data_IF_269000026262
#
_entry.id   IF_269000026262
#
_cell.length_a   1.000
_cell.length_b   1.000
_cell.length_c   1.000
_cell.angle_alpha   90.00
_cell.angle_beta   90.00
_cell.angle_gamma   90.00
#
_symmetry.space_group_name_H-M   'P 1'
#
loop_
_entity.id
_entity.type
_entity.pdbx_description
1 polymer ?
#
# COMPACT_ATOMS: atom_id res chain seq x y z
N UNK A 1 20.48 -4.24 22.08
CA UNK A 1 19.44 -4.25 21.09
C UNK A 1 18.60 -3.60 20.82
N UNK A 2 17.74 -2.52 19.89
CA UNK A 2 16.57 -1.89 19.56
C UNK A 2 15.69 -2.48 19.14
N UNK A 3 14.52 -2.52 19.59
CA UNK A 3 13.46 -3.15 18.46
C UNK A 3 12.82 -2.06 17.75
N UNK A 4 12.54 -2.04 16.56
CA UNK A 4 11.25 -1.02 15.68
C UNK A 4 10.89 -1.49 15.06
N UNK A 5 9.52 -1.61 15.12
CA UNK A 5 8.47 -1.58 14.63
C UNK A 5 8.29 -0.70 13.09
N UNK A 6 7.90 -1.03 12.20
CA UNK A 6 7.33 -0.23 11.04
C UNK A 6 5.92 -0.59 10.61
N UNK A 7 4.82 0.58 11.31
CA UNK A 7 3.67 -0.03 11.34
C UNK A 7 2.97 1.30 10.52
N UNK A 8 2.23 0.57 9.49
CA UNK A 8 0.74 1.56 8.81
C UNK A 8 -0.45 0.70 8.38
N UNK A 9 -1.71 1.41 8.63
CA UNK A 9 -3.07 0.79 8.25
C UNK A 9 -2.80 0.92 6.69
N UNK A 10 -2.07 1.82 5.95
CA UNK A 10 -2.64 2.20 4.65
C UNK A 10 -1.68 1.29 3.86
N UNK A 11 -2.25 -0.16 3.11
CA UNK A 11 -1.53 -0.46 2.28
C UNK A 11 -0.46 0.31 1.05
N UNK A 12 0.57 -0.28 0.79
CA UNK A 12 1.26 0.57 -0.18
C UNK A 12 2.16 1.61 0.43
N UNK A 13 1.81 2.29 1.44
CA UNK A 13 3.21 3.22 2.07
C UNK A 13 4.78 2.92 2.09
N UNK A 14 5.14 1.34 1.83
CA UNK A 14 6.61 1.08 1.96
C UNK A 14 7.00 0.66 3.12
N UNK A 15 6.05 -0.01 3.57
CA UNK A 15 6.88 -0.91 5.11
C UNK A 15 7.86 -1.33 4.58
N UNK A 16 7.50 -2.83 3.90
CA UNK A 16 8.45 -3.91 3.72
C UNK A 16 9.59 -3.08 2.82
N UNK A 17 9.44 -2.13 2.48
CA UNK A 17 10.56 -1.42 1.21
C UNK A 17 11.88 -0.73 2.17
N UNK A 18 11.18 0.13 3.73
CA UNK A 18 11.77 0.33 4.28
C UNK A 18 12.35 -0.32 5.46
N UNK A 19 11.60 -1.51 5.82
CA UNK A 19 12.48 -2.81 6.27
C UNK A 19 13.56 -3.22 5.78
N UNK A 20 13.71 -3.75 4.83
CA UNK A 20 14.76 -4.26 3.96
C UNK A 20 15.85 -3.36 3.52
N UNK A 21 15.37 -1.91 3.23
CA UNK A 21 16.57 -1.18 2.61
C UNK A 21 17.55 -0.54 4.38
N UNK A 22 16.50 -0.41 5.26
CA UNK A 22 16.98 0.61 6.55
C UNK A 22 17.67 -0.47 7.19
N UNK A 23 17.46 -2.16 7.23
CA UNK A 23 18.26 -3.02 7.64
C UNK A 23 19.33 -3.33 6.66
N UNK A 24 19.49 -3.43 5.82
CA UNK A 24 21.05 -3.16 4.50
C UNK A 24 21.87 -1.67 4.90
N UNK A 25 21.09 -1.01 4.79
CA UNK A 25 22.42 0.36 5.29
C UNK A 25 22.66 0.35 6.80
N UNK A 26 21.64 0.02 7.84
CA UNK A 26 22.18 -0.15 9.42
C UNK A 26 23.00 -1.27 9.61
N UNK A 27 23.24 -2.58 8.50
CA UNK A 27 24.24 -3.40 8.43
C UNK A 27 25.72 -3.02 8.10
N UNK A 28 25.37 -2.27 6.92
CA UNK A 28 27.03 -1.21 6.10
C UNK A 28 27.12 -0.43 7.24
N UNK A 29 26.73 0.44 7.60
CA UNK A 29 26.83 1.18 9.11
C UNK A 29 27.86 0.23 10.00
N UNK A 30 27.57 -0.98 9.79
CA UNK A 30 28.62 -2.05 11.30
C UNK A 30 27.46 -2.70 12.07
N UNK A 31 26.91 -2.09 11.89
CA UNK A 31 25.16 -2.70 13.34
C UNK A 31 24.49 -4.08 12.71
N UNK A 32 24.77 -5.11 13.99
CA UNK A 32 24.13 -6.32 13.48
C UNK A 32 22.49 -5.96 13.33
N UNK A 33 21.80 -6.51 12.41
CA UNK A 33 20.63 -6.23 11.99
C UNK A 33 20.02 -7.31 11.53
N UNK A 34 19.01 -7.70 12.26
CA UNK A 34 17.40 -8.64 11.97
C UNK A 34 16.45 -7.99 11.72
N UNK A 35 15.80 -8.01 10.34
CA UNK A 35 14.81 -8.08 10.04
C UNK A 35 13.50 -9.45 10.45
N UNK A 36 12.50 -8.60 10.94
CA UNK A 36 11.32 -9.82 11.17
C UNK A 36 9.57 -9.51 10.40
N UNK A 37 9.55 -10.34 9.23
CA UNK A 37 8.56 -9.99 8.80
C UNK A 37 7.43 -10.84 9.68
N UNK A 38 6.17 -10.01 9.87
CA UNK A 38 4.89 -10.16 10.07
C UNK A 38 3.68 -9.91 10.04
N UNK A 39 4.32 -10.03 8.27
CA UNK A 39 3.19 -9.97 7.18
C UNK A 39 2.83 -11.50 6.78
N UNK A 40 1.29 -11.81 6.33
CA UNK A 40 1.29 -12.97 5.90
C UNK A 40 2.01 -13.05 4.48
N UNK A 41 1.65 -12.14 3.77
CA UNK A 41 2.10 -11.64 2.62
C UNK A 41 3.80 -12.16 1.81
N UNK A 42 4.40 -12.60 3.12
CA UNK A 42 5.92 -12.78 3.15
C UNK A 42 6.97 -11.85 1.85
N UNK A 43 6.42 -10.59 2.12
CA UNK A 43 7.09 -9.46 1.08
C UNK A 43 8.41 -9.18 1.52
N UNK A 44 9.05 -9.53 2.91
CA UNK A 44 9.99 -9.19 3.18
C UNK A 44 11.31 -10.46 2.26
N UNK A 45 10.82 -11.64 2.23
CA UNK A 45 11.56 -12.38 1.74
C UNK A 45 11.18 -13.02 0.35
N UNK A 46 10.22 -12.37 -0.27
CA UNK A 46 10.55 -12.11 -2.00
C UNK A 46 10.91 -11.13 -2.42
N UNK A 47 11.28 -9.80 -1.42
CA UNK A 47 11.89 -8.52 -1.71
C UNK A 47 13.64 -8.95 -1.17
N UNK A 48 14.03 -10.12 -0.96
CA UNK A 48 15.29 -10.23 -0.36
C UNK A 48 15.87 -11.87 -1.54
N UNK A 49 14.78 -11.90 -2.18
CA UNK A 49 15.05 -13.23 -2.94
C UNK A 49 15.39 -14.44 -2.42
N UNK A 50 14.31 -14.58 -0.66
CA UNK A 50 14.75 -15.83 0.08
C UNK A 50 13.55 -16.79 -0.72
N UNK A 51 13.95 -18.04 -0.77
CA UNK A 51 12.65 -19.09 -1.50
C UNK A 51 11.58 -19.20 -0.45
N UNK A 52 10.29 -19.39 -1.04
CA UNK A 52 9.45 -19.57 0.06
C UNK A 52 9.46 -21.38 0.38
N UNK A 53 9.66 -21.61 -0.88
CA UNK A 53 9.61 -23.03 -0.54
C UNK A 53 10.76 -24.08 0.33
N UNK A 54 11.72 -23.26 0.15
CA UNK A 54 12.78 -23.65 1.84
C UNK A 54 12.49 -23.42 2.89
N UNK A 55 11.43 -21.96 2.99
CA UNK A 55 11.47 -22.02 4.90
C UNK A 55 10.20 -23.17 5.44
N UNK A 56 10.93 -24.15 5.94
CA UNK A 56 10.42 -24.99 6.32
C UNK A 56 10.15 -24.63 7.82
N UNK A 57 10.64 -23.41 8.54
CA UNK A 57 10.07 -22.72 9.77
C UNK A 57 10.21 -21.79 9.47
N UNK A 58 9.31 -21.27 10.15
CA UNK A 58 8.36 -19.15 10.29
C UNK A 58 8.58 -18.55 11.39
N UNK A 59 8.42 -17.84 11.53
CA UNK A 59 7.67 -16.49 12.75
C UNK A 59 6.64 -17.18 13.42
N UNK A 60 5.80 -18.11 12.22
CA UNK A 60 4.55 -18.26 13.07
C UNK A 60 4.79 -19.73 13.69
N UNK A 61 5.46 -20.65 13.37
CA UNK A 61 5.84 -21.65 14.34
C UNK A 61 6.43 -21.18 15.53
N UNK A 62 7.25 -20.21 15.69
CA UNK A 62 8.49 -19.42 16.71
C UNK A 62 7.15 -19.42 17.99
N UNK A 63 6.17 -18.24 17.23
CA UNK A 63 5.09 -17.88 18.52
C UNK A 63 3.81 -18.73 18.35
N UNK A 64 3.79 -20.15 18.39
CA UNK A 64 3.11 -20.76 18.87
C UNK A 64 3.58 -21.90 19.77
N UNK A 65 4.90 -21.41 20.35
CA UNK A 65 5.76 -22.39 21.11
C UNK A 65 5.13 -21.53 22.46
N UNK A 66 4.80 -22.55 23.61
CA UNK A 66 3.84 -22.20 25.11
C UNK A 66 4.78 -21.76 25.55
N UNK A 67 4.20 -20.91 26.54
CA UNK A 67 4.72 -19.70 27.45
C UNK A 67 5.38 -20.54 28.52
N UNK A 68 5.26 -21.62 29.12
CA UNK A 68 5.60 -22.71 29.77
C UNK A 68 7.64 -22.98 29.04
N UNK A 69 7.21 -23.17 27.53
CA UNK A 69 8.48 -23.63 27.26
C UNK A 69 9.59 -22.81 26.51
N UNK A 70 10.83 -22.93 26.73
CA UNK A 70 11.69 -22.30 26.69
C UNK A 70 11.25 -21.45 24.95
N UNK A 71 11.90 -20.45 24.51
CA UNK A 71 11.76 -19.63 23.19
C UNK A 71 12.05 -20.46 22.25
N UNK A 72 12.01 -21.19 20.65
CA UNK A 72 12.64 -21.53 20.00
C UNK A 72 13.91 -20.43 19.72
N UNK A 73 14.90 -21.37 19.24
CA UNK A 73 16.16 -20.26 18.93
C UNK A 73 15.89 -19.98 17.35
N UNK A 74 16.02 -18.75 17.52
CA UNK A 74 16.50 -18.13 16.71
C UNK A 74 17.12 -18.49 15.18
N UNK A 75 18.06 -18.63 15.70
CA UNK A 75 19.16 -19.55 14.32
C UNK A 75 18.42 -20.78 13.68
N UNK A 76 17.19 -21.00 14.00
CA UNK A 76 16.49 -22.49 13.38
C UNK A 76 15.67 -21.56 12.05
N UNK A 77 15.46 -20.30 12.05
CA UNK A 77 14.77 -19.64 11.34
C UNK A 77 14.97 -18.25 11.01
N UNK A 78 16.11 -18.50 11.37
CA UNK A 78 16.99 -16.88 10.43
C UNK A 78 17.64 -17.34 9.12
N UNK A 79 17.45 -16.80 7.96
CA UNK A 79 17.83 -16.55 6.73
C UNK A 79 19.02 -15.23 7.17
N UNK A 80 20.66 -15.99 6.42
CA UNK A 80 21.17 -14.19 6.56
C UNK A 80 21.36 -13.89 5.26
N UNK A 81 21.16 -12.67 4.93
CA UNK A 81 20.67 -12.13 3.87
C UNK A 81 22.35 -11.30 3.52
N UNK A 82 22.93 -10.69 3.91
CA UNK A 82 24.20 -10.24 3.95
C UNK A 82 25.27 -10.28 5.35
N UNK A 83 26.34 -9.85 5.13
CA UNK A 83 27.50 -9.59 6.60
C UNK A 83 26.11 -8.77 7.28
N UNK A 84 26.21 -8.90 8.96
CA UNK A 84 25.63 -8.10 9.53
C UNK A 84 23.71 -7.99 9.30
N UNK A 85 23.49 -8.36 8.70
CA UNK A 85 21.98 -8.33 8.00
C UNK A 85 21.34 -9.67 8.19
N UNK A 86 20.20 -9.70 8.60
CA UNK A 86 19.36 -11.30 8.48
C UNK A 86 18.12 -11.07 8.93
N UNK A 87 17.37 -12.04 8.12
CA UNK A 87 15.75 -11.95 8.30
C UNK A 87 15.09 -13.28 8.76
N UNK A 88 14.21 -13.02 9.76
CA UNK A 88 13.22 -14.25 10.10
C UNK A 88 11.85 -13.72 9.21
N UNK A 89 11.97 -14.97 8.12
CA UNK A 89 10.64 -14.63 7.24
C UNK A 89 9.21 -15.60 7.92
N UNK A 90 8.35 -14.63 7.32
CA UNK A 90 6.84 -15.26 7.02
C UNK A 90 6.29 -16.25 6.20
N UNK A 91 5.09 -16.83 6.76
CA UNK A 91 4.11 -17.35 5.39
C UNK A 91 3.32 -17.40 5.79
N UNK A 92 2.65 -17.75 4.53
CA UNK A 92 0.90 -17.42 4.71
C UNK A 92 0.07 -17.93 6.11
N UNK A 93 0.64 -19.48 6.13
CA UNK A 93 -0.04 -19.63 7.31
C UNK A 93 -0.09 -18.68 8.56
N UNK A 94 0.96 -17.70 8.77
CA UNK A 94 0.56 -16.69 9.63
C UNK A 94 -0.29 -15.72 9.77
N UNK A 95 -1.32 -16.18 8.65
CA UNK A 95 -2.55 -15.62 8.66
C UNK A 95 -3.72 -16.37 9.51
N UNK A 96 -3.24 -17.43 9.76
CA UNK A 96 -3.93 -18.19 10.76
C UNK A 96 -3.76 -17.96 12.62
N UNK A 97 -2.62 -17.46 12.40
CA UNK A 97 -2.18 -17.41 14.17
C UNK A 97 -2.73 -16.85 15.13
N UNK A 98 -4.02 -16.15 14.55
CA UNK A 98 -4.49 -15.18 15.65
C UNK A 98 -5.75 -16.54 15.93
N UNK A 99 -6.18 -16.87 14.84
CA UNK A 99 -7.11 -18.00 15.33
C UNK A 99 -6.63 -18.77 16.52
N UNK A 100 -5.37 -19.89 16.41
CA UNK A 100 -4.31 -20.47 17.11
C UNK A 100 -4.34 -20.24 18.31
N UNK A 101 -3.88 -19.06 18.29
CA UNK A 101 -3.64 -17.86 19.69
C UNK A 101 -5.16 -17.71 20.52
N UNK A 102 -6.29 -17.96 19.95
CA UNK A 102 -7.40 -17.36 20.78
C UNK A 102 -7.52 -17.60 21.77
N UNK A 103 -7.63 -16.67 22.89
CA UNK A 103 -7.81 -17.22 24.45
C UNK A 103 -6.51 -17.43 24.83
N UNK A 104 -5.83 -17.46 24.44
CA UNK A 104 -4.19 -17.48 25.14
C UNK A 104 -4.18 -16.74 25.52
N UNK A 105 -3.67 -16.38 26.78
CA UNK A 105 -3.35 -15.36 27.60
C UNK A 105 -1.51 -14.63 27.43
N UNK A 106 -1.50 -13.40 27.09
CA UNK A 106 -0.25 -12.77 26.87
C UNK A 106 0.18 -13.29 25.42
N UNK A 107 -0.56 -13.89 24.31
CA UNK A 107 -0.35 -13.80 23.11
C UNK A 107 0.49 -12.80 22.79
N UNK A 108 -0.08 -11.53 22.61
CA UNK A 108 1.10 -10.45 22.14
C UNK A 108 2.23 -10.21 22.74
N UNK A 109 2.82 -11.07 23.87
CA UNK A 109 4.30 -11.10 24.52
C UNK A 109 4.82 -11.30 23.66
N UNK A 110 4.38 -12.81 23.00
CA UNK A 110 5.42 -13.79 22.38
C UNK A 110 6.44 -13.48 21.28
N UNK A 111 5.93 -12.40 20.87
CA UNK A 111 7.34 -12.01 19.76
C UNK A 111 8.16 -11.29 20.59
N UNK A 112 8.40 -10.92 21.51
CA UNK A 112 9.11 -10.11 22.89
C UNK A 112 9.58 -10.91 22.88
N UNK A 113 9.09 -11.65 23.73
CA UNK A 113 9.74 -13.18 24.24
C UNK A 113 10.96 -13.98 23.47
N UNK A 114 9.89 -14.13 22.29
CA UNK A 114 11.24 -14.64 21.27
C UNK A 114 12.37 -14.18 21.08
N UNK A 115 12.38 -12.64 20.86
CA UNK A 115 13.15 -11.80 20.34
C UNK A 115 14.43 -11.52 21.42
N UNK A 116 13.66 -11.93 22.68
CA UNK A 116 14.41 -11.54 23.91
C UNK A 116 16.18 -11.85 24.00
N UNK A 117 16.02 -13.79 23.99
CA UNK A 117 17.63 -14.25 23.52
C UNK A 117 18.72 -13.55 22.26
N UNK A 118 17.57 -12.77 21.31
CA UNK A 118 18.76 -12.03 20.01
C UNK A 118 19.36 -10.95 21.16
N UNK A 119 19.56 -10.50 21.98
CA UNK A 119 20.19 -9.06 22.03
C UNK A 119 21.44 -9.14 22.69
N UNK A 120 21.97 -10.24 22.26
CA UNK A 120 23.49 -10.30 22.24
C UNK A 120 24.34 -10.34 20.66
N UNK A 121 23.03 -10.99 20.21
CA UNK A 121 23.49 -11.24 18.35
C UNK A 121 23.04 -9.58 17.62
N UNK A 122 22.40 -8.74 18.21
CA UNK A 122 21.60 -8.01 17.60
C UNK A 122 22.11 -6.47 17.99
N UNK A 123 22.06 -5.60 17.44
CA UNK A 123 22.31 -4.10 17.55
C UNK A 123 20.84 -3.84 17.13
N UNK A 124 20.36 -3.98 15.91
CA UNK A 124 18.55 -3.58 16.04
C UNK A 124 17.72 -5.12 15.16
N UNK A 125 16.75 -4.57 15.31
CA UNK A 125 15.62 -5.65 15.19
C UNK A 125 14.56 -4.49 14.23
N UNK A 126 14.21 -4.91 13.48
CA UNK A 126 13.23 -3.92 12.65
C UNK A 126 11.79 -5.03 12.27
N UNK A 127 10.87 -4.68 12.66
CA UNK A 127 9.81 -5.84 12.40
C UNK A 127 8.88 -4.66 11.22
N UNK A 128 8.27 -5.59 10.04
CA UNK A 128 7.75 -5.44 9.22
C UNK A 128 5.87 -6.06 10.01
N UNK A 129 5.08 -4.96 9.85
CA UNK A 129 3.88 -5.25 10.07
C UNK A 129 2.82 -5.43 9.09
N UNK A 130 1.68 -5.93 8.91
CA UNK A 130 0.85 -6.36 8.04
C UNK A 130 0.05 -4.67 8.43
N UNK A 131 -0.84 -4.77 7.00
CA UNK A 131 -1.21 -2.98 7.11
C UNK A 131 -2.88 -3.43 7.11
N UNK A 132 -3.06 -4.27 8.62
CA UNK A 132 -3.91 -4.15 9.51
C UNK A 132 -4.01 -3.97 10.65
N UNK A 133 -5.30 -3.74 11.57
CA UNK A 133 -4.71 -3.44 13.41
C UNK A 133 -5.88 -4.95 13.20
N UNK A 134 -4.59 -5.63 13.63
CA UNK A 134 -4.82 -6.79 14.73
C UNK A 134 -4.35 -7.53 15.25
N UNK A 135 -4.07 -8.64 15.21
CA UNK A 135 -3.35 -9.24 16.67
C UNK A 135 -1.69 -8.91 16.56
N UNK A 136 -1.48 -9.42 15.02
CA UNK A 136 -0.10 -9.36 14.26
C UNK A 136 0.97 -7.76 14.57
N UNK A 137 0.00 -6.81 14.23
CA UNK A 137 0.42 -5.12 14.51
C UNK A 137 0.14 -5.29 16.06
N UNK A 138 -0.35 -5.79 17.13
CA UNK A 138 -0.44 -5.67 18.30
C UNK A 138 0.90 -5.98 18.94
N UNK A 139 1.06 -7.64 18.03
CA UNK A 139 2.11 -7.86 18.75
C UNK A 139 3.61 -7.39 18.81
N UNK A 140 3.51 -7.07 17.48
CA UNK A 140 5.10 -5.81 16.91
C UNK A 140 4.87 -4.88 17.51
N UNK A 141 3.72 -4.48 18.22
CA UNK A 141 3.65 -2.93 19.17
C UNK A 141 4.30 -3.37 20.13
N UNK A 142 3.91 -4.19 20.67
CA UNK A 142 4.42 -4.89 22.65
C UNK A 142 5.41 -5.36 22.61
N UNK A 143 6.22 -5.81 21.22
CA UNK A 143 7.49 -6.71 21.39
C UNK A 143 8.67 -5.53 21.13
N UNK A 144 7.75 -3.80 20.09
CA UNK A 144 8.89 -3.00 19.88
C UNK A 144 9.24 -1.57 21.10
N UNK A 145 10.60 -1.14 21.37
CA UNK A 145 10.85 -0.18 21.86
C UNK A 145 10.11 1.44 20.59
N UNK A 146 9.83 1.34 19.84
CA UNK A 146 10.45 2.28 18.73
C UNK A 146 9.23 1.82 17.98
N UNK A 147 8.13 2.75 17.15
CA UNK A 147 7.73 2.56 16.03
C UNK A 147 8.00 3.59 14.90
N UNK A 148 8.72 3.03 13.80
CA UNK A 148 8.22 4.34 12.62
C UNK A 148 6.77 4.15 12.22
N UNK A 149 6.03 5.30 11.57
CA UNK A 149 5.29 5.59 10.62
C UNK A 149 5.57 6.36 9.90
N UNK A 150 5.25 5.12 8.37
CA UNK A 150 5.33 5.66 7.79
C UNK A 150 4.30 6.87 6.85
N UNK A 151 4.47 8.10 6.41
CA UNK A 151 3.78 8.78 5.70
C UNK A 151 4.10 9.27 4.28
N UNK A 152 3.22 9.10 3.37
CA UNK A 152 3.52 9.23 1.60
C UNK A 152 2.80 10.83 2.07
N UNK A 153 3.33 11.59 0.89
CA UNK A 153 2.87 13.05 0.43
C UNK A 153 2.04 12.98 -0.11
N UNK A 154 1.15 12.11 0.14
CA UNK A 154 -0.35 12.77 -0.65
C UNK A 154 -1.25 12.89 -0.02
N UNK A 155 -2.29 13.74 -0.65
CA UNK A 155 -3.85 14.61 0.05
C UNK A 155 -4.04 13.84 1.19
N UNK A 156 -4.47 12.39 1.17
CA UNK A 156 -5.32 11.91 2.49
C UNK A 156 -4.03 11.36 3.05
N UNK A 157 -2.62 11.96 3.35
CA UNK A 157 -1.97 11.34 4.45
C UNK A 157 -2.22 11.98 5.76
N UNK A 158 -2.05 13.28 5.58
CA UNK A 158 -2.81 13.90 7.26
C UNK A 158 -3.72 12.97 7.95
N UNK A 159 -4.31 12.63 7.58
CA UNK A 159 -5.45 12.16 7.79
C UNK A 159 -5.17 10.44 8.09
N UNK A 160 -4.74 9.87 7.09
CA UNK A 160 -4.55 8.51 7.78
C UNK A 160 -3.32 8.26 8.72
N UNK A 161 -2.48 9.28 9.02
CA UNK A 161 -1.40 9.56 10.23
C UNK A 161 -2.34 9.71 11.43
N UNK A 162 -3.06 10.33 11.20
CA UNK A 162 -4.47 10.94 12.65
C UNK A 162 -4.92 9.69 13.14
N UNK A 163 -5.33 9.15 12.26
CA UNK A 163 -5.93 8.11 12.98
C UNK A 163 -5.28 6.39 13.29
N UNK A 164 -3.66 6.95 12.51
CA UNK A 164 -3.01 5.82 12.89
C UNK A 164 -2.11 6.04 13.92
N UNK A 165 -2.00 7.18 14.68
CA UNK A 165 -1.78 7.62 15.86
C UNK A 165 -2.85 7.49 17.00
N UNK A 166 -3.41 7.77 16.70
CA UNK A 166 -4.83 7.01 17.85
C UNK A 166 -5.06 5.84 17.84
N UNK A 167 -4.69 5.17 17.10
CA UNK A 167 -4.32 3.09 16.89
C UNK A 167 -3.07 3.19 18.31
N UNK A 168 -2.20 3.88 17.60
CA UNK A 168 -1.03 3.59 18.59
C UNK A 168 -1.43 4.14 19.75
N UNK A 169 -1.80 5.15 20.17
CA UNK A 169 -2.28 4.97 21.54
C UNK A 169 -3.32 4.48 22.24
N UNK A 170 -3.58 3.94 21.82
CA UNK A 170 -4.74 2.92 22.40
C UNK A 170 -4.08 1.46 22.75
N UNK A 171 -3.26 0.79 22.11
CA UNK A 171 -2.17 -0.02 22.17
C UNK A 171 -1.04 0.55 23.21
N UNK A 172 -0.28 1.46 23.47
CA UNK A 172 0.22 1.76 24.15
C UNK A 172 -0.05 1.93 25.20
N UNK A 173 -1.32 2.32 25.52
CA UNK A 173 -1.73 2.53 27.09
C UNK A 173 -2.19 1.09 27.71
N UNK A 174 -2.78 0.11 26.76
CA UNK A 174 -2.62 -1.45 27.26
C UNK A 174 -1.98 -1.98 27.35
N UNK A 175 -0.74 -1.28 26.80
CA UNK A 175 0.74 -2.49 26.75
C UNK A 175 1.68 -2.44 27.83
N UNK A 176 1.56 -1.42 28.38
CA UNK A 176 2.28 -0.68 29.51
C UNK A 176 3.89 -0.57 29.50
N UNK A 177 4.35 -0.18 28.62
CA UNK A 177 5.65 0.04 28.12
C UNK A 177 5.36 1.07 27.59
N UNK A 178 6.72 2.12 27.40
CA UNK A 178 7.21 3.22 26.90
C UNK A 178 7.32 3.26 25.27
N UNK A 179 6.55 3.23 24.02
CA UNK A 179 6.63 2.98 23.34
C UNK A 179 7.10 4.46 22.82
N UNK A 180 8.26 4.78 21.71
CA UNK A 180 8.75 6.09 20.96
C UNK A 180 7.87 5.97 19.88
N UNK A 181 7.40 6.96 18.98
CA UNK A 181 6.84 6.57 18.00
C UNK A 181 7.47 7.87 17.13
N UNK A 182 7.50 7.89 15.83
CA UNK A 182 8.42 8.56 15.29
C UNK A 182 7.93 8.65 13.84
N UNK A 183 7.75 9.63 13.08
CA UNK A 183 7.09 10.02 11.58
C UNK A 183 8.35 9.88 10.68
N UNK A 184 8.06 9.12 9.12
CA UNK A 184 9.23 9.45 8.22
C UNK A 184 8.07 9.92 6.92
N UNK A 185 8.61 10.46 6.72
CA UNK A 185 7.87 10.99 5.61
C UNK A 185 8.58 10.46 4.13
N UNK A 186 7.79 9.58 3.77
CA UNK A 186 8.29 8.46 2.99
C UNK A 186 7.35 8.85 1.16
N UNK A 187 7.74 8.19 0.15
CA UNK A 187 7.34 8.18 -0.97
C UNK A 187 7.14 9.45 -1.57
N UNK A 188 8.18 10.84 -1.24
CA UNK A 188 8.42 12.08 -1.55
C UNK A 188 8.55 12.57 -2.59
N UNK A 189 7.68 13.31 -3.15
CA UNK A 189 7.73 13.41 -4.53
C UNK A 189 7.90 15.15 -4.02
N UNK A 190 9.13 15.62 -4.23
CA UNK A 190 9.73 16.95 -4.28
C UNK A 190 9.24 18.14 -5.38
N UNK A 191 9.07 17.11 -6.83
CA UNK A 191 8.48 18.02 -7.84
C UNK A 191 6.82 18.59 -7.66
N UNK A 192 6.59 18.19 -7.06
CA UNK A 192 5.10 18.21 -6.45
C UNK A 192 5.34 19.28 -5.96
N UNK A 193 4.19 20.68 -5.77
CA UNK A 193 3.74 21.71 -4.77
C UNK A 193 2.98 20.89 -3.70
N UNK A 194 1.58 19.97 -3.92
CA UNK A 194 1.10 19.31 -2.98
C UNK A 194 1.90 19.00 -2.35
N UNK A 195 2.99 17.72 -2.22
CA UNK A 195 4.08 17.11 -1.62
C UNK A 195 4.98 17.91 -0.78
N UNK A 196 5.32 19.45 -1.29
CA UNK A 196 5.96 20.20 -0.55
C UNK A 196 5.40 20.59 0.69
N UNK A 197 3.63 21.29 0.31
CA UNK A 197 3.38 21.78 0.85
C UNK A 197 2.61 20.74 2.36
N UNK A 198 2.58 19.18 2.05
CA UNK A 198 2.37 18.05 2.94
C UNK A 198 3.16 18.07 3.92
N UNK A 199 4.55 17.89 3.76
CA UNK A 199 6.02 17.99 4.24
C UNK A 199 5.60 18.96 5.28
N UNK A 200 6.00 20.44 4.89
CA UNK A 200 5.63 21.68 5.82
C UNK A 200 4.88 21.38 6.88
N UNK A 201 3.92 21.22 6.57
CA UNK A 201 2.54 21.03 7.53
C UNK A 201 3.06 19.51 8.30
N UNK A 202 3.18 18.72 7.78
CA UNK A 202 3.79 17.77 8.62
C UNK A 202 4.58 18.04 9.50
N UNK A 203 6.06 18.47 9.28
CA UNK A 203 6.92 19.43 10.30
C UNK A 203 6.10 20.14 10.83
N UNK A 204 5.56 21.30 10.70
CA UNK A 204 4.59 22.00 11.69
C UNK A 204 3.99 21.36 12.76
N UNK A 205 3.22 20.73 12.35
CA UNK A 205 2.41 19.88 13.45
C UNK A 205 3.11 18.47 14.59
N UNK A 206 4.16 18.33 13.71
CA UNK A 206 4.62 16.81 14.49
C UNK A 206 6.25 16.89 14.22
N UNK A 207 6.71 17.91 13.88
CA UNK A 207 8.21 18.27 13.89
C UNK A 207 8.96 17.45 14.74
N UNK A 208 8.40 17.36 16.45
CA UNK A 208 9.72 16.63 17.55
C UNK A 208 9.66 15.41 17.07
N UNK A 209 8.37 14.64 16.56
CA UNK A 209 8.69 13.37 16.47
C UNK A 209 8.70 13.01 15.07
N UNK A 210 8.80 13.48 14.36
CA UNK A 210 9.41 13.29 12.56
C UNK A 210 10.87 13.35 12.82
N UNK A 211 11.13 12.11 11.62
CA UNK A 211 12.87 12.42 11.41
C UNK A 211 13.51 13.05 10.37
N UNK A 212 14.27 13.95 10.79
CA UNK A 212 15.23 14.69 9.89
C UNK A 212 14.86 14.12 8.29
N UNK A 213 15.47 13.07 8.19
CA UNK A 213 14.92 12.35 6.96
C UNK A 213 14.25 11.81 6.22
N UNK A 214 14.07 12.20 5.12
CA UNK A 214 12.89 11.13 4.46
C UNK A 214 13.20 10.59 3.21
N UNK A 215 12.43 9.60 2.23
CA UNK A 215 12.92 8.70 1.23
C UNK A 215 11.72 9.37 0.23
N UNK A 216 12.88 9.97 -0.46
CA UNK A 216 11.95 10.40 -1.98
C UNK A 216 11.42 9.35 -2.93
N UNK A 217 10.14 9.85 -3.80
CA UNK A 217 9.85 8.71 -4.28
C UNK A 217 11.18 8.19 -5.49
N UNK A 218 11.12 6.87 -5.43
CA UNK A 218 12.22 6.67 -6.16
C UNK A 218 12.20 5.28 -6.98
N UNK A 219 12.20 5.23 -8.62
CA UNK A 219 11.70 3.96 -9.54
C UNK A 219 12.55 2.74 -8.98
N UNK A 220 13.44 2.72 -8.58
CA UNK A 220 15.01 2.15 -8.43
C UNK A 220 15.15 1.23 -7.59
N UNK A 221 14.11 1.77 -6.12
CA UNK A 221 13.70 0.76 -5.07
C UNK A 221 12.87 -0.14 -5.17
N UNK A 222 11.57 0.13 -6.49
CA UNK A 222 10.64 -1.01 -6.78
C UNK A 222 11.24 -2.04 -7.69
N UNK A 223 12.23 -1.80 -8.65
CA UNK A 223 13.26 -2.69 -9.51
C UNK A 223 14.08 -3.16 -8.55
N UNK A 224 14.65 -2.70 -7.79
CA UNK A 224 15.73 -3.44 -6.67
C UNK A 224 14.69 -4.95 -5.63
N UNK A 225 13.76 -4.28 -5.18
CA UNK A 225 12.73 -5.24 -4.72
C UNK A 225 12.31 -6.22 -5.67
N UNK A 226 11.96 -6.01 -7.14
CA UNK A 226 11.55 -6.70 -8.18
C UNK A 226 12.81 -8.08 -8.29
N UNK A 227 13.72 -7.55 -8.42
CA UNK A 227 15.12 -8.46 -8.77
C UNK A 227 15.76 -9.06 -7.24
N UNK A 228 14.86 -8.68 -6.02
CA UNK A 228 15.19 -9.53 -4.54
C UNK A 228 16.38 -9.21 -4.08
N UNK A 229 16.82 -7.73 -4.38
CA UNK A 229 18.30 -7.24 -3.41
C UNK A 229 17.47 -5.68 -3.06
N UNK A 230 18.27 -5.45 -1.76
CA UNK A 230 18.17 -4.46 -1.22
C UNK A 230 18.89 -3.04 -2.04
N UNK A 231 18.66 -1.85 -1.78
CA UNK A 231 19.14 -1.20 -3.00
C UNK A 231 20.41 -0.23 -2.55
N UNK A 232 21.32 -1.01 -1.65
CA UNK A 232 23.12 -1.22 -1.03
C UNK A 232 23.49 -2.19 -2.45
N UNK A 233 22.58 -2.99 -2.80
CA UNK A 233 23.64 -3.98 -3.89
C UNK A 233 23.09 -3.76 -5.25
N UNK A 234 21.58 -3.25 -5.32
CA UNK A 234 21.13 -2.60 -6.70
C UNK A 234 21.33 -1.82 -7.19
N UNK A 235 22.16 -0.30 -6.54
CA UNK A 235 22.24 0.60 -7.20
C UNK A 235 22.85 1.61 -5.78
N UNK A 236 23.47 0.91 -4.75
CA UNK A 236 24.54 1.62 -4.22
C UNK A 236 24.64 3.24 -4.57
N UNK A 237 24.61 3.53 -5.69
CA UNK A 237 24.88 5.48 -5.90
C UNK A 237 23.65 6.13 -6.27
N UNK A 238 22.04 5.43 -5.96
CA UNK A 238 21.19 5.99 -6.27
C UNK A 238 20.35 6.99 -5.41
N UNK A 239 20.17 7.98 -5.61
CA UNK A 239 19.53 8.95 -4.64
C UNK A 239 18.42 7.79 -3.19
N UNK A 240 17.25 7.01 -3.95
CA UNK A 240 17.23 6.19 -3.23
C UNK A 240 17.94 5.44 -1.86
N UNK A 241 19.28 5.26 -2.35
CA UNK A 241 20.37 4.90 -1.37
C UNK A 241 20.93 5.49 -0.50
N UNK A 242 20.92 7.00 -0.90
CA UNK A 242 21.61 7.86 -0.13
C UNK A 242 20.33 8.64 1.23
N UNK A 243 18.97 7.92 0.39
CA UNK A 243 18.01 8.69 1.52
C UNK A 243 17.96 7.50 2.74
N UNK A 244 18.09 6.04 2.07
CA UNK A 244 18.26 5.46 3.43
C UNK A 244 19.55 4.94 4.17
N UNK A 245 20.33 5.62 3.71
CA UNK A 245 21.94 5.98 4.25
C UNK A 245 21.85 7.15 5.31
N UNK A 246 21.11 8.25 4.92
CA UNK A 246 20.45 9.12 5.68
C UNK A 246 19.36 8.98 6.92
N UNK A 247 18.96 8.06 6.79
CA UNK A 247 17.90 7.47 7.83
C UNK A 247 18.75 6.36 8.71
N UNK A 248 19.60 5.69 8.05
CA UNK A 248 20.09 4.32 9.26
C UNK A 248 21.38 5.11 9.62
N UNK A 249 21.78 6.03 9.38
CA UNK A 249 22.83 7.07 10.21
C UNK A 249 21.88 8.29 10.79
N UNK A 250 20.91 8.61 10.99
CA UNK A 250 19.96 9.17 11.59
C UNK A 250 19.50 8.50 12.64
N UNK A 251 19.00 7.45 12.35
CA UNK A 251 18.39 6.18 13.54
C UNK A 251 19.62 5.33 14.44
N UNK A 252 20.92 5.17 13.66
CA UNK A 252 21.87 4.79 14.56
C UNK A 252 22.54 5.72 15.35
N UNK A 253 22.35 7.07 15.29
CA UNK A 253 22.89 7.73 16.17
C UNK A 253 21.90 8.52 17.25
N UNK A 254 20.66 8.62 17.11
CA UNK A 254 19.22 7.95 17.63
C UNK A 254 19.75 7.46 19.16
N UNK A 255 20.01 7.51 20.52
CA UNK A 255 19.33 6.85 21.57
C UNK A 255 18.04 6.65 21.42
N UNK A 256 17.69 5.77 22.54
CA UNK A 256 16.08 5.64 22.68
C UNK A 256 15.62 7.23 23.87
N UNK A 257 15.53 7.84 22.54
CA UNK A 257 14.97 9.26 22.75
C UNK A 257 13.93 9.41 23.38
N UNK A 258 13.19 11.22 24.42
CA UNK A 258 12.47 11.08 25.49
C UNK A 258 10.82 10.31 24.24
N UNK A 259 9.81 9.74 24.87
CA UNK A 259 8.84 8.98 24.29
C UNK A 259 8.04 9.92 23.86
N UNK A 260 7.49 10.20 22.80
CA UNK A 260 6.52 11.34 22.37
C UNK A 260 5.29 11.11 23.13
N UNK A 261 4.87 12.79 23.62
CA UNK A 261 3.85 12.97 24.61
C UNK A 261 2.78 12.78 23.10
N UNK A 262 2.47 11.95 23.19
CA UNK A 262 1.00 11.78 22.03
C UNK A 262 -0.49 12.43 22.88
N UNK A 263 -0.03 13.82 23.16
CA UNK A 263 -1.05 14.99 24.32
C UNK A 263 -2.07 15.75 23.38
N UNK A 264 -2.20 15.39 22.04
CA UNK A 264 -3.50 16.36 21.39
C UNK A 264 -4.18 15.43 20.17
N UNK A 265 -5.21 15.45 20.39
CA UNK A 265 -6.34 14.93 19.78
C UNK A 265 -6.58 15.53 18.04
N UNK A 266 -6.76 15.18 17.02
CA UNK A 266 -6.44 16.02 15.39
C UNK A 266 -7.27 17.40 15.37
N UNK A 267 -6.32 17.93 14.90
CA UNK A 267 -7.36 18.62 13.62
C UNK A 267 -6.65 18.82 12.36
N UNK A 268 -7.88 17.47 11.38
CA UNK A 268 -6.76 17.38 9.90
C UNK A 268 -7.58 18.36 9.01
N UNK A 269 -8.87 19.24 9.63
CA UNK A 269 -9.69 19.99 8.90
C UNK A 269 -8.80 21.44 8.31
N UNK A 270 -8.27 22.18 8.93
CA UNK A 270 -7.85 23.45 8.52
C UNK A 270 -7.10 23.61 7.72
N UNK A 271 -6.02 22.74 7.02
CA UNK A 271 -4.91 22.14 6.36
C UNK A 271 -5.83 22.27 5.03
N UNK A 272 -6.43 21.24 4.80
CA UNK A 272 -7.36 20.73 3.52
C UNK A 272 -8.06 22.13 2.90
N UNK A 273 -9.03 22.81 3.51
CA UNK A 273 -9.59 24.03 3.69
C UNK A 273 -8.62 25.25 2.73
N UNK A 274 -7.03 25.34 3.79
CA UNK A 274 -6.70 26.56 2.92
C UNK A 274 -6.33 25.77 1.84
N UNK A 275 -5.61 24.24 1.15
CA UNK A 275 -5.46 23.48 -0.06
C UNK A 275 -6.56 24.12 -1.15
N UNK A 276 -7.66 23.57 -0.68
CA UNK A 276 -8.72 24.11 -1.45
C UNK A 276 -8.98 25.31 -2.25
N UNK A 277 -9.03 26.17 -0.83
CA UNK A 277 -9.29 27.63 -0.54
C UNK A 277 -7.64 28.41 -2.25
N UNK A 278 -6.63 27.57 -1.74
CA UNK A 278 -5.71 27.98 -2.98
C UNK A 278 -5.75 27.11 -3.74
N UNK A 279 -7.06 26.53 -4.48
CA UNK A 279 -7.39 26.06 -5.93
C UNK A 279 -8.04 26.88 -6.22
N UNK A 280 -9.24 27.12 -5.70
CA UNK A 280 -10.41 28.22 -6.01
C UNK A 280 -9.55 29.54 -6.46
N UNK A 281 -8.98 30.16 -6.08
CA UNK A 281 -8.48 31.69 -5.72
C UNK A 281 -7.21 32.01 -7.37
N UNK A 282 -7.22 30.73 -8.25
CA UNK A 282 -6.31 30.35 -9.45
C UNK A 282 -6.67 30.66 -10.85
N UNK A 283 -8.40 30.51 -10.51
CA UNK A 283 -9.19 30.20 -11.68
C UNK A 283 -10.04 31.57 -12.02
N UNK A 284 -10.13 32.71 -11.50
CA UNK A 284 -10.69 33.86 -11.69
C UNK A 284 -9.90 35.23 -11.88
N UNK A 285 -8.88 35.20 -13.08
CA UNK A 285 -8.34 36.43 -13.33
C UNK A 285 -7.77 36.31 -14.50
N UNK A 286 -9.03 36.56 -15.70
CA UNK A 286 -7.96 36.67 -17.19
C UNK A 286 -9.35 36.53 -17.86
N UNK A 287 -10.55 37.38 -18.30
CA UNK A 287 -10.84 37.87 -19.89
C UNK A 287 -11.69 39.37 -19.15
N UNK A 288 -11.42 40.50 -19.42
CA UNK A 288 -12.40 41.32 -19.64
C UNK A 288 -12.08 42.12 -20.96
N UNK A 289 -12.90 41.77 -22.23
CA UNK A 289 -13.41 42.87 -22.89
C UNK A 289 -15.10 42.58 -23.34
N UNK A 290 -15.47 43.82 -23.20
CA UNK A 290 -16.48 44.48 -24.05
C UNK A 290 -17.76 44.12 -24.87
N UNK A 291 -18.81 44.51 -24.12
CA UNK A 291 -20.40 44.81 -25.36
C UNK A 291 -21.30 44.07 -26.13
N UNK A 292 -22.13 44.56 -25.22
CA UNK A 292 -23.09 44.41 -26.02
C UNK A 292 -24.35 43.54 -26.07
N UNK A 293 -25.83 44.49 -25.78
CA UNK A 293 -27.36 44.08 -25.62
C UNK A 293 -28.07 42.83 -25.16
N UNK A 294 -28.97 43.28 -25.21
CA UNK A 294 -30.84 42.94 -25.25
C UNK A 294 -31.42 41.63 -24.77
N UNK A 295 -31.88 42.04 -23.87
CA UNK A 295 -33.59 41.20 -23.36
C UNK A 295 -33.70 40.06 -24.31
N UNK A 296 -34.03 38.94 -23.22
CA UNK A 296 -35.48 38.84 -22.61
C UNK A 296 -35.88 37.37 -22.37
N UNK A 297 -36.68 37.40 -21.79
CA UNK A 297 -37.93 36.27 -20.87
C UNK A 297 -37.95 36.06 -19.55
N UNK A 298 -38.25 36.46 -19.00
CA UNK A 298 -39.38 35.79 -17.91
C UNK A 298 -39.11 34.31 -17.21
N UNK A 299 -39.13 34.34 -15.90
CA UNK A 299 -39.94 33.99 -15.09
C UNK A 299 -39.96 32.08 -14.39
N UNK A 300 -39.16 31.56 -13.30
CA UNK A 300 -40.02 30.98 -12.57
C UNK A 300 -38.91 30.96 -11.32
N UNK A 301 -39.24 31.96 -10.34
CA UNK A 301 -39.04 31.99 -8.80
C UNK A 301 -40.21 31.24 -8.00
N UNK A 302 -39.96 30.21 -7.64
CA UNK A 302 -40.48 29.87 -6.19
C UNK A 302 -39.99 28.67 -5.39
N UNK A 303 -39.20 29.17 -4.70
CA UNK A 303 -38.92 28.83 -2.90
C UNK A 303 -39.47 27.64 -2.63
N UNK A 304 -38.35 26.19 -2.29
CA UNK A 304 -38.37 25.86 -0.33
C UNK A 304 -37.35 24.93 0.23
N UNK A 305 -36.93 24.69 1.29
CA UNK A 305 -36.11 24.78 1.72
C UNK A 305 -35.52 23.46 2.30
N UNK A 306 -34.32 22.86 2.35
CA UNK A 306 -34.23 22.32 3.87
C UNK A 306 -34.22 21.41 4.23
N UNK A 307 -33.59 20.00 3.95
CA UNK A 307 -33.58 19.00 4.96
C UNK A 307 -34.29 18.28 6.32
N UNK A 308 -34.44 17.05 6.71
CA UNK A 308 -34.04 16.05 7.24
C UNK A 308 -35.05 14.85 7.46
N UNK A 309 -34.48 13.77 7.67
CA UNK A 309 -35.03 12.65 8.35
C UNK A 309 -34.27 11.67 8.25
N UNK A 310 -33.44 11.06 9.31
CA UNK A 310 -33.01 9.31 10.00
C UNK A 310 -34.07 8.88 10.33
N UNK A 311 -34.27 6.95 10.07
CA UNK A 311 -35.00 6.90 10.85
C UNK A 311 -34.71 4.97 10.30
N UNK A 312 -34.58 3.71 11.18
CA UNK A 312 -34.78 2.69 11.05
C UNK A 312 -35.30 2.13 10.26
N UNK A 313 -34.71 0.56 9.64
CA UNK A 313 -35.54 -0.77 9.28
C UNK A 313 -35.15 -1.80 9.85
N UNK A 314 -35.60 -2.79 9.89
CA UNK A 314 -34.85 -4.32 10.08
C UNK A 314 -34.43 -4.87 8.32
N UNK A 315 -33.68 -5.87 8.38
CA UNK A 315 -32.96 -6.40 7.17
C UNK A 315 -33.77 -7.13 5.71
N UNK A 316 -33.83 -6.52 4.93
CA UNK A 316 -34.76 -6.77 4.22
C UNK A 316 -34.38 -8.47 3.69
N UNK A 317 -35.71 -8.95 3.93
CA UNK A 317 -35.75 -10.67 3.84
C UNK A 317 -35.14 -10.73 2.21
N UNK A 318 -35.40 -9.98 0.92
CA UNK A 318 -34.89 -9.97 -0.36
C UNK A 318 -33.45 -9.67 -0.04
N UNK A 319 -32.57 -8.94 0.52
CA UNK A 319 -31.15 -9.17 1.19
C UNK A 319 -30.81 -10.59 1.47
N UNK A 320 -31.38 -11.29 2.19
CA UNK A 320 -31.09 -12.50 2.59
C UNK A 320 -31.26 -13.59 1.75
N UNK A 321 -32.07 -13.50 1.26
CA UNK A 321 -32.76 -14.48 -0.12
C UNK A 321 -31.36 -14.61 -1.23
N UNK A 322 -31.04 -12.92 -1.28
CA UNK A 322 -30.23 -12.69 -2.60
C UNK A 322 -28.58 -13.34 -2.17
N UNK A 323 -28.11 -13.11 -0.64
CA UNK A 323 -27.18 -13.16 -0.09
C UNK A 323 -26.96 -15.36 -0.24
N UNK A 324 -27.94 -15.78 0.36
CA UNK A 324 -28.21 -17.27 -0.12
C UNK A 324 -27.72 -17.92 -1.43
N UNK A 325 -28.78 -17.29 -2.48
CA UNK A 325 -28.47 -17.65 -3.62
C UNK A 325 -27.22 -17.41 -4.18
N UNK A 326 -26.58 -15.86 -3.62
CA UNK A 326 -24.63 -15.87 -4.46
C UNK A 326 -24.09 -17.20 -3.53
N UNK A 327 -24.00 -17.38 -2.31
CA UNK A 327 -23.23 -18.27 -1.63
C UNK A 327 -23.74 -19.87 -1.78
N UNK A 328 -25.06 -20.16 -3.03
CA UNK A 328 -25.62 -21.22 -3.59
C UNK A 328 -24.37 -21.70 -5.19
N UNK A 329 -24.33 -20.54 -5.27
CA UNK A 329 -23.46 -20.08 -6.76
C UNK A 329 -22.29 -20.05 -6.78
N UNK A 330 -21.57 -19.13 -5.18
CA UNK A 330 -20.11 -19.41 -5.49
C UNK A 330 -19.40 -20.90 -4.82
N UNK A 331 -20.45 -22.14 -4.05
CA UNK A 331 -19.81 -23.00 -4.01
C UNK A 331 -20.77 -23.95 -5.55
N UNK A 332 -21.15 -23.67 -5.87
CA UNK A 332 -21.12 -24.66 -7.71
C UNK A 332 -19.86 -23.67 -8.18
N UNK A 333 -19.46 -22.85 -8.47
CA UNK A 333 -18.33 -22.22 -9.06
C UNK A 333 -16.90 -23.27 -8.14
N UNK A 334 -16.86 -23.34 -6.78
CA UNK A 334 -16.03 -24.14 -6.18
C UNK A 334 -16.34 -25.79 -7.17
N UNK A 335 -16.88 -26.17 -6.79
CA UNK A 335 -17.21 -27.50 -7.51
C UNK A 335 -17.01 -27.97 -9.23
N UNK A 336 -17.15 -26.72 -10.00
CA UNK A 336 -16.49 -26.83 -11.41
C UNK A 336 -15.12 -26.51 -11.34
N UNK A 337 -14.37 -25.76 -10.32
CA UNK A 337 -13.19 -25.61 -10.39
C UNK A 337 -12.23 -27.11 -10.89
N UNK A 338 -13.16 -28.27 -9.74
CA UNK A 338 -12.32 -29.44 -9.59
C UNK A 338 -12.21 -30.29 -10.56
N UNK A 339 -13.07 -29.68 -11.28
CA UNK A 339 -13.51 -30.84 -12.86
C UNK A 339 -12.67 -30.05 -14.09
N UNK A 340 -12.00 -29.23 -13.71
CA UNK A 340 -10.48 -28.48 -14.74
C UNK A 340 -9.57 -28.59 -14.50
N UNK A 341 -9.34 -29.30 -13.32
CA UNK A 341 -7.39 -29.96 -13.08
C UNK A 341 -8.30 -31.48 -13.21
N UNK A 342 -7.63 -32.04 -14.70
CA UNK A 342 -7.49 -33.15 -14.66
C UNK A 342 -6.84 -33.95 -14.31
N UNK A 343 -6.89 -35.71 -14.14
CA UNK A 343 -6.22 -36.21 -13.66
C UNK A 343 -4.35 -35.89 -13.59
N UNK A 344 -3.41 -35.96 -12.58
CA UNK A 344 -2.82 -35.71 -12.60
C UNK A 344 -2.21 -36.92 -13.39
N UNK A 345 -0.93 -36.52 -14.48
CA UNK A 345 -0.36 -37.59 -15.39
C UNK A 345 1.39 -37.42 -14.96
N UNK A 346 1.74 -37.63 -13.87
CA UNK A 346 3.31 -38.05 -13.87
C UNK A 346 4.26 -38.46 -15.20
N UNK A 347 4.79 -37.58 -15.68
CA UNK A 347 6.44 -37.59 -16.27
C UNK A 347 7.48 -37.14 -16.70
N UNK A 348 8.55 -37.03 -15.99
CA UNK A 348 9.61 -35.93 -16.42
C UNK A 348 10.02 -35.64 -17.41
N UNK A 349 10.71 -34.41 -17.57
CA UNK A 349 11.59 -34.20 -18.53
C UNK A 349 11.15 -32.64 -18.80
N UNK A 350 12.43 -31.94 -18.67
CA UNK A 350 13.07 -30.31 -18.83
C UNK A 350 11.93 -29.14 -18.01
N UNK A 351 12.75 -28.68 -16.99
CA UNK A 351 12.41 -27.65 -16.10
C UNK A 351 11.72 -26.38 -17.69
N UNK A 352 11.07 -25.16 -17.45
CA UNK A 352 10.62 -24.89 -18.04
C UNK A 352 11.33 -23.55 -18.26
N UNK A 353 12.05 -22.40 -18.83
CA UNK A 353 12.65 -21.66 -18.45
C UNK A 353 11.71 -20.58 -18.19
N UNK A 354 12.03 -19.57 -16.95
CA UNK A 354 11.81 -18.05 -16.63
C UNK A 354 11.11 -17.15 -17.14
N UNK A 355 9.55 -16.83 -17.75
CA UNK A 355 9.50 -16.18 -18.77
C UNK A 355 10.11 -14.85 -18.60
N UNK A 356 10.56 -14.45 -20.02
CA UNK A 356 11.13 -12.83 -20.09
C UNK A 356 10.40 -11.61 -19.55
N UNK A 357 11.19 -10.92 -19.57
CA UNK A 357 10.23 -9.47 -18.71
C UNK A 357 9.63 -9.20 -20.44
N UNK A 358 9.37 -9.63 -21.55
CA UNK A 358 8.78 -9.13 -22.22
C UNK A 358 7.43 -10.17 -22.42
N UNK A 359 7.94 -11.43 -21.89
CA UNK A 359 6.37 -12.39 -21.74
C UNK A 359 5.52 -12.06 -20.76
N UNK A 360 6.09 -11.34 -19.22
CA UNK A 360 5.44 -10.84 -17.85
C UNK A 360 4.97 -9.87 -18.49
N UNK A 361 5.48 -8.52 -19.71
CA UNK A 361 5.07 -7.50 -19.87
C UNK A 361 3.72 -7.99 -20.82
N UNK A 362 3.42 -8.38 -21.34
CA UNK A 362 2.81 -8.95 -22.69
C UNK A 362 1.62 -9.55 -21.76
N UNK A 363 2.01 -10.66 -20.64
CA UNK A 363 0.59 -11.12 -19.70
C UNK A 363 0.10 -10.58 -18.80
N UNK A 364 0.91 -9.26 -18.76
CA UNK A 364 0.29 -8.13 -17.70
C UNK A 364 -0.84 -7.42 -18.39
N UNK A 365 -0.34 -6.89 -20.12
CA UNK A 365 -0.95 -6.02 -20.91
C UNK A 365 -2.18 -7.06 -21.14
N UNK A 366 -2.04 -7.96 -21.41
CA UNK A 366 -3.26 -9.36 -21.75
C UNK A 366 -4.55 -9.53 -20.30
N UNK A 367 -3.96 -9.33 -19.21
CA UNK A 367 -4.76 -9.52 -18.38
C UNK A 367 -5.41 -7.93 -17.58
N UNK A 368 -4.70 -6.42 -17.83
CA UNK A 368 -4.56 -5.68 -17.11
C UNK A 368 -4.45 -4.31 -18.22
N UNK A 369 -4.83 -4.69 -19.72
CA UNK A 369 -4.18 -3.64 -20.58
C UNK A 369 -5.97 -3.57 -21.21
N UNK A 370 -5.16 -2.95 -22.74
CA UNK A 370 -6.45 -2.81 -23.34
C UNK A 370 -5.87 -4.37 -24.46
N UNK A 371 -7.23 -4.91 -25.02
CA UNK A 371 -6.42 -6.18 -25.67
C UNK A 371 -7.63 -5.71 -26.91
N UNK A 372 -7.34 -6.29 -28.08
CA UNK A 372 -8.11 -6.45 -29.32
C UNK A 372 -8.97 -7.58 -28.71
N UNK A 373 -10.15 -7.55 -29.62
CA UNK A 373 -11.02 -9.08 -29.62
C UNK A 373 -11.68 -9.42 -30.95
N UNK A 374 -11.98 -10.26 -31.27
CA UNK A 374 -12.74 -10.42 -33.20
C UNK A 374 -13.80 -8.74 -33.31
N UNK A 375 -14.09 -8.42 -32.33
CA UNK A 375 -15.54 -7.29 -32.58
C UNK A 375 -14.81 -5.93 -31.74
N UNK A 376 -13.74 -6.17 -31.18
CA UNK A 376 -13.16 -4.51 -31.04
C UNK A 376 -12.35 -4.70 -30.00
N UNK A 377 -12.47 -3.85 -28.91
CA UNK A 377 -11.08 -3.38 -27.93
C UNK A 377 -12.08 -3.87 -26.58
N UNK A 378 -11.21 -4.60 -25.62
CA UNK A 378 -11.79 -4.91 -24.32
C UNK A 378 -10.64 -3.75 -23.47
N UNK A 379 -11.39 -2.82 -22.57
CA UNK A 379 -10.35 -2.05 -21.69
C UNK A 379 -10.63 -2.43 -20.83
N UNK A 380 -9.82 -2.38 -19.44
CA UNK A 380 -9.93 -3.57 -18.42
C UNK A 380 -9.03 -2.35 -17.48
N UNK A 381 -9.84 -2.15 -16.52
CA UNK A 381 -8.64 -1.45 -15.39
C UNK A 381 -9.09 -1.99 -13.97
N UNK A 382 -8.34 -2.16 -12.99
CA UNK A 382 -8.62 -2.56 -11.56
C UNK A 382 -8.69 -1.35 -10.66
N UNK A 383 -10.14 -1.14 -9.99
CA UNK A 383 -10.27 -0.06 -9.10
C UNK A 383 -11.09 -0.89 -8.20
N UNK A 384 -10.71 -1.57 -7.14
CA UNK A 384 -11.41 -2.02 -5.93
C UNK A 384 -12.22 -1.40 -5.22
N UNK A 385 -12.67 -0.06 -4.94
CA UNK A 385 -13.31 0.59 -4.45
C UNK A 385 -13.89 2.05 -4.94
N UNK A 386 -13.84 1.95 -6.18
CA UNK A 386 -14.32 3.05 -6.90
C UNK A 386 -15.96 3.06 -7.19
N UNK A 387 -16.52 3.90 -6.64
CA UNK A 387 -17.96 4.16 -6.99
C UNK A 387 -18.28 4.45 -8.85
N UNK A 388 -17.42 4.49 -9.48
CA UNK A 388 -17.91 4.89 -10.57
C UNK A 388 -16.61 5.16 -11.67
N UNK A 389 -16.48 4.28 -12.72
CA UNK A 389 -15.24 3.93 -13.76
C UNK A 389 -15.81 4.41 -14.90
N UNK A 390 -14.91 5.41 -16.00
CA UNK A 390 -15.62 5.72 -17.27
C UNK A 390 -14.65 5.79 -18.05
N UNK A 391 -15.05 5.79 -19.49
CA UNK A 391 -13.83 6.27 -20.21
C UNK A 391 -13.94 7.10 -21.36
N UNK A 392 -12.80 8.00 -21.78
CA UNK A 392 -13.10 9.27 -22.11
C UNK A 392 -11.38 8.77 -23.44
N UNK A 393 -12.05 9.72 -24.43
CA UNK A 393 -10.69 9.09 -25.81
C UNK A 393 -10.98 9.84 -26.77
N UNK A 394 -10.44 9.50 -28.22
CA UNK A 394 -10.45 9.78 -29.49
C UNK A 394 -12.06 9.22 -29.65
N UNK A 395 -12.65 8.35 -29.57
CA UNK A 395 -13.44 7.72 -30.06
C UNK A 395 -14.77 7.47 -29.73
N UNK A 396 -14.76 8.67 -28.60
CA UNK A 396 -15.92 9.50 -28.06
C UNK A 396 -16.09 10.58 -27.60
N UNK A 397 -15.61 11.19 -28.47
CA UNK A 397 -15.26 12.99 -28.31
C UNK A 397 -14.88 13.16 -26.80
N UNK A 398 -13.74 12.57 -26.46
CA UNK A 398 -13.36 12.69 -25.27
C UNK A 398 -14.69 12.81 -23.91
N UNK A 399 -15.81 12.39 -23.95
CA UNK A 399 -16.49 12.18 -23.37
C UNK A 399 -16.79 11.18 -21.93
N UNK A 400 -16.37 11.50 -20.74
CA UNK A 400 -16.33 10.20 -20.19
C UNK A 400 -18.02 9.95 -19.84
N UNK A 401 -19.21 10.55 -20.36
CA UNK A 401 -20.08 10.43 -20.05
C UNK A 401 -20.53 9.02 -21.07
N UNK A 402 -20.37 9.11 -22.33
CA UNK A 402 -20.82 8.05 -23.37
C UNK A 402 -19.85 6.97 -22.95
N UNK A 403 -18.98 6.35 -22.14
CA UNK A 403 -18.62 5.14 -21.94
C UNK A 403 -18.47 4.64 -20.36
N UNK A 404 -19.81 4.26 -19.66
CA UNK A 404 -19.18 3.56 -18.18
C UNK A 404 -18.19 2.66 -18.62
N UNK A 405 -17.91 1.59 -17.41
CA UNK A 405 -17.39 1.05 -17.55
C UNK A 405 -18.38 0.20 -16.62
N UNK A 406 -18.34 -1.22 -17.14
CA UNK A 406 -18.71 -2.19 -15.63
C UNK A 406 -18.07 -2.61 -14.98
N UNK A 407 -18.50 -2.65 -13.41
CA UNK A 407 -18.08 -3.41 -12.42
C UNK A 407 -17.89 -4.92 -12.68
N UNK A 408 -16.51 -5.64 -12.37
CA UNK A 408 -16.41 -7.09 -12.29
C UNK A 408 -16.02 -7.78 -11.15
N UNK A 409 -16.71 -8.80 -10.51
CA UNK A 409 -16.56 -9.54 -9.21
C UNK A 409 -15.49 -9.82 -8.75
N UNK A 410 -13.94 -9.79 -9.65
CA UNK A 410 -12.30 -9.41 -9.31
C UNK A 410 -11.80 -8.14 -9.27
N UNK A 411 -13.30 -7.27 -8.79
CA UNK A 411 -12.60 -5.20 -8.56
C UNK A 411 -11.81 -5.42 -9.74
N UNK A 412 -12.28 -5.54 -10.55
CA UNK A 412 -11.57 -4.86 -12.24
C UNK A 412 -13.05 -3.98 -12.75
N UNK A 413 -12.69 -2.98 -13.25
CA UNK A 413 -13.91 -2.39 -14.62
C UNK A 413 -13.51 -2.66 -15.82
N UNK A 414 -14.65 -3.15 -16.71
CA UNK A 414 -14.52 -3.68 -18.02
C UNK A 414 -15.48 -2.77 -19.08
N UNK A 415 -15.12 -2.50 -20.17
CA UNK A 415 -15.97 -2.39 -21.38
C UNK A 415 -15.29 -2.76 -22.68
N UNK A 416 -16.52 -3.55 -23.86
CA UNK A 416 -15.80 -3.50 -24.80
C UNK A 416 -16.50 -2.20 -25.85
N UNK A 417 -15.40 -1.74 -26.86
CA UNK A 417 -15.99 -1.00 -27.86
C UNK A 417 -15.27 -1.54 -29.30
N UNK A 418 -16.06 -0.84 -29.87
CA UNK A 418 -16.03 -1.84 -31.24
C UNK A 418 -14.95 -0.54 -32.11
N UNK A 419 -13.88 -0.61 -31.97
CA UNK A 419 -12.98 0.13 -32.70
C UNK A 419 -12.28 -0.44 -34.00
N UNK A 420 -12.31 0.46 -34.94
CA UNK A 420 -12.05 0.50 -36.13
C UNK A 420 -10.10 0.48 -36.38
N UNK A 421 -9.54 -0.23 -36.82
CA UNK A 421 -8.38 -0.30 -37.29
C UNK A 421 -7.82 0.43 -37.29
N UNK A 422 -6.70 1.41 -35.73
CA UNK A 422 -6.12 2.75 -35.97
C UNK A 422 -5.22 2.71 -34.93
N UNK A 423 -4.90 4.56 -34.27
CA UNK A 423 -4.61 4.85 -33.31
C UNK A 423 -5.36 5.57 -32.14
N UNK A 424 -5.81 5.00 -31.11
CA UNK A 424 -6.57 5.96 -30.54
C UNK A 424 -5.72 6.52 -28.87
N UNK A 425 -5.80 7.52 -28.78
CA UNK A 425 -5.71 7.82 -27.49
C UNK A 425 -6.55 8.04 -26.34
N UNK A 426 -6.58 7.93 -25.31
CA UNK A 426 -7.50 7.47 -24.06
C UNK A 426 -7.42 7.39 -22.58
N UNK A 427 -7.98 8.00 -21.67
CA UNK A 427 -8.45 7.86 -20.15
C UNK A 427 -9.46 7.23 -19.62
N UNK A 428 -8.76 6.78 -18.36
CA UNK A 428 -9.96 6.59 -17.36
C UNK A 428 -10.48 8.05 -16.41
N UNK A 429 -11.96 7.75 -16.11
CA UNK A 429 -12.57 8.64 -15.20
C UNK A 429 -12.86 7.99 -14.06
N UNK A 430 -12.16 8.08 -13.09
CA UNK A 430 -12.31 7.19 -11.76
C UNK A 430 -12.37 8.71 -10.70
N UNK A 431 -14.26 8.48 -10.03
CA UNK A 431 -14.75 9.35 -9.90
C UNK A 431 -14.51 10.41 -9.60
N UNK A 432 -14.77 11.10 -10.83
CA UNK A 432 -14.56 11.74 -11.77
C UNK A 432 -12.86 12.92 -11.69
N UNK A 433 -11.77 11.52 -11.34
CA UNK A 433 -10.75 11.70 -11.72
C UNK A 433 -9.85 11.02 -13.18
N UNK A 434 -9.49 12.14 -13.73
CA UNK A 434 -8.64 11.59 -14.75
C UNK A 434 -7.28 10.51 -14.68
N UNK A 435 -7.32 9.26 -15.08
CA UNK A 435 -6.14 8.28 -14.81
C UNK A 435 -5.74 7.98 -16.15
N UNK A 436 -4.23 7.87 -16.26
CA UNK A 436 -3.91 7.15 -17.42
C UNK A 436 -3.77 5.99 -17.05
N UNK A 437 -4.03 4.89 -18.27
CA UNK A 437 -3.90 3.52 -18.31
C UNK A 437 -2.96 2.79 -16.97
N UNK A 438 -2.49 1.83 -16.49
CA UNK A 438 -1.57 1.79 -15.34
C UNK A 438 -0.95 0.46 -16.01
N UNK A 439 -2.43 -0.60 -16.61
CA UNK A 439 -2.01 -1.71 -17.39
C UNK A 439 -1.46 -1.65 -18.57
N UNK A 440 -1.00 0.25 -19.48
CA UNK A 440 -0.65 0.16 -20.35
C UNK A 440 0.35 1.08 -20.42
N UNK A 441 1.64 0.90 -21.21
CA UNK A 441 2.61 0.91 -21.30
C UNK A 441 2.82 2.13 -22.41
N UNK A 442 1.93 1.83 -23.52
CA UNK A 442 1.60 3.06 -24.36
C UNK A 442 1.38 4.36 -23.68
N UNK A 443 1.94 5.07 -24.08
CA UNK A 443 1.46 6.61 -23.37
C UNK A 443 2.37 7.70 -24.31
N UNK A 444 1.24 8.68 -24.55
CA UNK A 444 1.70 10.09 -25.48
C UNK A 444 1.40 11.73 -24.30
N UNK A 445 2.38 12.30 -24.39
CA UNK A 445 2.02 13.79 -23.88
C UNK A 445 1.18 14.92 -25.12
N UNK A 446 -0.48 14.72 -23.66
CA UNK A 446 -1.10 16.07 -24.44
C UNK A 446 -0.77 17.40 -24.78
N UNK A 447 -1.55 18.36 -25.07
CA UNK A 447 -0.64 19.52 -25.17
C UNK A 447 -1.47 20.23 -23.66
N UNK A 448 -1.48 19.46 -22.79
CA UNK A 448 -1.94 20.46 -21.39
C UNK A 448 -1.10 19.73 -20.51
N UNK A 449 0.07 18.67 -21.15
CA UNK A 449 1.53 18.69 -19.97
C UNK A 449 1.47 16.88 -19.71
N UNK A 450 0.15 16.75 -19.73
CA UNK A 450 -0.73 15.04 -18.88
C UNK A 450 -0.30 14.29 -20.01
N UNK A 451 -0.83 12.61 -19.46
CA UNK A 451 -0.56 11.94 -20.21
C UNK A 451 -1.36 10.77 -20.43
N UNK A 452 -2.05 10.19 -22.18
CA UNK A 452 -3.04 10.08 -22.00
C UNK A 452 -2.31 8.75 -22.76
N UNK A 453 -3.32 7.59 -22.38
CA UNK A 453 -2.70 6.24 -22.93
C UNK A 453 -3.14 6.10 -24.61
N UNK A 454 -2.28 5.35 -24.84
CA UNK A 454 -2.65 4.79 -26.69
C UNK A 454 -2.65 3.46 -26.81
N UNK A 455 -3.83 3.20 -27.41
CA UNK A 455 -4.05 2.00 -27.85
C UNK A 455 -3.81 1.60 -29.38
N UNK A 456 -3.13 0.87 -29.90
CA UNK A 456 -3.08 0.34 -31.65
C UNK A 456 -4.22 -0.42 -31.54
N UNK A 457 -5.30 -0.60 -32.55
CA UNK A 457 -6.41 -1.48 -32.93
C UNK A 457 -5.91 -2.14 -33.87
#
# INVERSE_FOLDING_TARGET
MRIIAVANQKGGCGKTTIIINLGACLAREGYRTLAVDLDPQGHCALGLAVPEEQIETSVADALLIADDQPPMDLSRITWQISSNFDLVPSKTDLSTLEQRLAGVPNREHRLRRLLEPAADKYDFVLIDSPPTVGFLTQSALHAADEIIVPVDTGYFSLHGLSKQLDTIRSIRAESGRKLTVRILANLYDVRTKLGREILAELRKRHGDAMYTSYINFNTKLKESTSLGQPITEYDPTSAGCKDFQRLAKEVGSMGAGPAFSLTQPGIATAAVERIDAARVGSSQERVAVGAGNDEADRSRLAKSPVAAAVVSGKPDDALLKRAEALAADANRLLATSQTLLGPSRSNGGSRAAAPTPAETQRKIEFIYGPHAVEDGVVFTIRADRALSVRLAGDFNDWNPGRTPLVPMADGTFQVKLPLAPGRYRYRYVIDGRWVSDPGNAHMERNPYGEMDSVVMV
#
